data_IF_192754004581
#
_entry.id   IF_192754004581
#
_cell.length_a   1.000
_cell.length_b   1.000
_cell.length_c   1.000
_cell.angle_alpha   90.00
_cell.angle_beta   90.00
_cell.angle_gamma   90.00
#
_symmetry.space_group_name_H-M   'P 1'
#
loop_
_entity.id
_entity.type
_entity.pdbx_description
1 polymer ?
#
# COMPACT_ATOMS: atom_id res chain seq x y z
N UNK A 1 -8.34 -1.89 2.74
CA UNK A 1 -7.63 -0.87 1.72
C UNK A 1 -7.02 0.26 2.26
N UNK A 2 -5.87 0.58 1.78
CA UNK A 2 -5.37 1.58 2.29
C UNK A 2 -5.41 2.86 1.59
N UNK A 3 -6.31 3.78 1.74
CA UNK A 3 -6.13 4.92 0.66
C UNK A 3 -5.41 6.18 1.65
N UNK A 4 -4.29 6.13 0.64
CA UNK A 4 -3.22 6.72 0.80
C UNK A 4 -3.01 8.19 0.42
N UNK A 5 -4.58 8.92 -0.62
CA UNK A 5 -4.34 9.85 -1.28
C UNK A 5 -5.07 11.14 0.01
N UNK A 6 -3.85 11.94 -0.38
CA UNK A 6 -4.25 13.81 0.25
C UNK A 6 -5.52 14.03 -0.01
N UNK A 7 -6.17 13.25 -1.42
CA UNK A 7 -7.73 13.43 -1.55
C UNK A 7 -8.31 12.88 -0.91
N UNK A 8 -8.26 12.09 -0.48
CA UNK A 8 -9.31 10.95 -0.13
C UNK A 8 -10.38 10.08 -0.50
N UNK A 9 -11.21 9.59 -0.09
CA UNK A 9 -12.19 8.91 -1.15
C UNK A 9 -12.62 9.40 -2.30
N UNK A 10 -12.28 10.43 -2.69
CA UNK A 10 -12.69 11.39 -3.77
C UNK A 10 -11.35 11.49 -5.20
N UNK A 11 -10.51 10.87 -4.99
CA UNK A 11 -9.80 10.73 -5.79
C UNK A 11 -9.53 9.96 -7.15
N UNK A 12 -8.62 10.24 -7.84
CA UNK A 12 -8.83 9.47 -9.46
C UNK A 12 -8.48 8.08 -8.70
N UNK A 13 -7.02 8.04 -7.74
CA UNK A 13 -6.64 6.52 -7.81
C UNK A 13 -7.74 5.81 -6.75
N UNK A 14 -8.60 6.51 -6.16
CA UNK A 14 -9.40 5.73 -5.56
C UNK A 14 -10.58 5.41 -6.45
N UNK A 15 -11.02 6.01 -7.76
CA UNK A 15 -12.22 5.83 -8.68
C UNK A 15 -11.70 4.39 -9.56
N UNK A 16 -10.50 4.13 -9.48
CA UNK A 16 -9.84 3.28 -10.21
C UNK A 16 -9.78 2.00 -9.14
N UNK A 17 -9.37 2.25 -7.98
CA UNK A 17 -9.76 1.04 -6.74
C UNK A 17 -11.16 0.61 -6.74
N UNK A 18 -12.32 1.83 -6.46
CA UNK A 18 -13.45 1.44 -6.97
C UNK A 18 -14.24 0.02 -7.27
N UNK A 19 -13.41 0.58 -9.08
CA UNK A 19 -14.14 -0.49 -9.58
C UNK A 19 -13.44 -1.63 -9.85
N UNK A 20 -12.16 -1.52 -9.51
CA UNK A 20 -11.69 -3.11 -8.82
C UNK A 20 -12.79 -3.96 -7.35
N UNK A 21 -12.88 -2.99 -6.74
CA UNK A 21 -13.69 -3.53 -5.57
C UNK A 21 -15.08 -3.98 -5.56
N UNK A 22 -15.50 -3.30 -7.38
CA UNK A 22 -16.53 -3.63 -7.70
C UNK A 22 -16.34 -5.08 -7.86
N UNK A 23 -15.69 -5.38 -9.11
CA UNK A 23 -15.66 -6.80 -9.55
C UNK A 23 -15.28 -7.63 -8.14
N UNK A 24 -14.73 -7.24 -7.84
CA UNK A 24 -14.08 -8.22 -6.53
C UNK A 24 -15.18 -8.90 -5.97
N UNK A 25 -16.79 -7.62 -5.94
CA UNK A 25 -18.00 -8.05 -4.79
C UNK A 25 -18.69 -8.76 -5.93
N UNK A 26 -18.47 -8.33 -7.23
CA UNK A 26 -19.40 -9.22 -7.87
C UNK A 26 -19.11 -10.66 -8.07
N UNK A 27 -17.92 -10.85 -8.04
CA UNK A 27 -17.11 -12.29 -7.99
C UNK A 27 -16.93 -13.17 -6.84
N UNK A 28 -17.18 -12.26 -5.59
CA UNK A 28 -16.88 -12.88 -3.83
C UNK A 28 -18.16 -11.81 -3.38
N UNK A 29 -19.30 -11.65 -3.71
CA UNK A 29 -20.34 -11.26 -2.78
C UNK A 29 -20.29 -10.96 -1.29
N UNK A 30 -19.43 -12.25 -0.59
CA UNK A 30 -19.26 -12.14 0.80
C UNK A 30 -17.63 -11.35 1.47
N UNK A 31 -17.26 -11.03 0.42
CA UNK A 31 -15.84 -10.36 0.37
C UNK A 31 -16.13 -8.93 1.61
N UNK A 32 -15.78 -9.13 2.63
CA UNK A 32 -15.84 -7.31 3.47
C UNK A 32 -14.49 -7.29 3.09
N UNK A 33 -14.93 -5.39 3.25
CA UNK A 33 -14.18 -4.11 2.86
C UNK A 33 -14.22 -3.13 3.74
N UNK A 34 -12.95 -3.17 4.02
CA UNK A 34 -12.50 -2.01 5.13
C UNK A 34 -11.60 -1.35 4.58
N UNK A 35 -12.15 0.30 4.59
CA UNK A 35 -10.75 1.62 4.58
C UNK A 35 -10.49 2.19 5.05
N UNK A 36 -9.18 1.83 5.02
CA UNK A 36 -8.06 3.40 6.12
C UNK A 36 -8.04 4.56 5.27
N UNK A 37 -8.35 5.43 5.44
CA UNK A 37 -8.07 6.70 5.00
C UNK A 37 -6.89 7.42 5.63
N UNK A 38 -5.74 7.54 5.12
CA UNK A 38 -4.97 7.52 5.73
C UNK A 38 -4.58 9.36 6.59
N UNK A 39 -5.07 9.72 5.41
CA UNK A 39 -5.19 11.56 5.90
C UNK A 39 -6.03 11.86 6.78
N UNK A 40 -7.03 11.07 7.37
CA UNK A 40 -7.48 10.93 8.41
C UNK A 40 -7.30 10.30 9.70
N UNK A 41 -6.33 9.43 9.38
CA UNK A 41 -5.66 9.08 10.52
C UNK A 41 -4.55 9.74 11.41
N UNK A 42 -4.50 9.70 12.73
CA UNK A 42 -3.52 10.44 13.40
C UNK A 42 -2.18 9.02 13.45
N UNK A 43 -1.26 9.71 12.55
CA UNK A 43 -0.24 8.42 12.50
C UNK A 43 0.94 9.18 12.90
N UNK A 44 1.51 9.01 13.69
CA UNK A 44 3.06 9.61 14.19
C UNK A 44 4.01 8.94 13.29
N UNK A 45 5.24 9.60 12.91
CA UNK A 45 6.10 9.45 12.08
C UNK A 45 7.09 8.38 13.04
N UNK A 46 7.79 7.16 12.09
CA UNK A 46 8.57 6.50 12.69
C UNK A 46 9.72 6.90 12.89
N UNK A 47 10.22 6.95 14.45
CA UNK A 47 11.54 7.96 14.32
C UNK A 47 13.07 7.06 14.83
N UNK A 48 12.98 5.58 13.76
CA UNK A 48 13.77 4.63 13.67
C UNK A 48 14.50 4.50 14.83
N UNK A 49 13.89 3.90 16.24
CA UNK A 49 14.22 3.55 17.31
C UNK A 49 14.79 1.72 17.11
N UNK A 50 14.12 1.61 16.23
CA UNK A 50 14.35 0.05 16.19
C UNK A 50 14.03 -0.76 17.19
N UNK A 51 12.99 -0.27 18.23
CA UNK A 51 12.37 -1.38 19.32
C UNK A 51 11.79 -2.37 18.90
N UNK A 52 10.36 -1.83 17.99
CA UNK A 52 10.07 -2.91 17.32
C UNK A 52 11.14 -4.78 16.75
N UNK A 53 12.12 -3.83 16.36
CA UNK A 53 13.16 -5.64 16.07
C UNK A 53 13.94 -5.80 17.66
N UNK A 54 13.50 -5.21 18.53
CA UNK A 54 14.58 -5.42 19.49
C UNK A 54 13.64 -5.55 21.08
N UNK A 55 13.16 -4.41 21.67
CA UNK A 55 13.06 -4.54 23.11
C UNK A 55 11.63 -4.89 23.07
N UNK A 56 10.90 -4.30 22.14
CA UNK A 56 9.57 -4.55 22.05
C UNK A 56 9.08 -5.33 20.76
N UNK A 57 9.91 -6.56 20.29
CA UNK A 57 10.00 -7.29 19.06
C UNK A 57 8.25 -7.44 18.57
N UNK A 58 7.87 -7.09 17.06
CA UNK A 58 6.69 -6.90 16.57
C UNK A 58 5.75 -6.16 17.45
N UNK A 59 6.15 -5.05 18.21
CA UNK A 59 5.27 -3.89 18.67
C UNK A 59 5.91 -2.45 18.94
N UNK A 60 5.49 -1.59 18.30
CA UNK A 60 5.94 -0.15 18.61
C UNK A 60 5.93 0.11 20.02
N UNK A 61 6.54 1.04 19.65
CA UNK A 61 6.44 1.50 20.87
C UNK A 61 5.65 3.30 21.07
N UNK A 62 5.54 3.89 19.83
CA UNK A 62 4.68 5.06 19.98
C UNK A 62 3.43 3.98 19.49
N UNK A 63 2.62 4.67 21.21
CA UNK A 63 1.22 4.20 21.12
C UNK A 63 0.26 5.44 20.26
N UNK A 64 -0.70 5.14 19.18
CA UNK A 64 -1.34 5.43 18.27
C UNK A 64 -2.30 4.22 17.69
N UNK A 65 -2.91 4.65 15.90
CA UNK A 65 -4.05 4.01 15.79
C UNK A 65 -2.80 2.61 14.90
N UNK A 66 -1.82 2.94 14.90
CA UNK A 66 -1.25 1.89 14.15
C UNK A 66 -1.47 0.45 14.88
N UNK A 67 -1.31 0.65 16.35
CA UNK A 67 -1.59 -0.88 17.08
C UNK A 67 -2.60 -1.47 16.16
N UNK A 68 -4.37 -0.84 16.20
CA UNK A 68 -5.21 -1.63 15.52
C UNK A 68 -5.18 -1.86 14.09
N UNK A 69 -3.88 -1.02 13.45
CA UNK A 69 -3.87 -0.96 11.98
C UNK A 69 -2.54 -2.28 11.92
N UNK A 70 -2.22 -2.68 12.76
CA UNK A 70 -1.51 -4.10 12.33
C UNK A 70 -2.03 -5.17 13.02
N UNK A 71 -3.13 -5.15 13.74
CA UNK A 71 -4.03 -6.14 13.84
C UNK A 71 -4.96 -6.92 12.68
N UNK A 72 -5.64 -5.45 12.36
CA UNK A 72 -6.25 -5.33 11.09
C UNK A 72 -5.61 -5.76 9.68
N UNK A 73 -4.35 -5.17 9.58
CA UNK A 73 -3.07 -6.08 8.66
C UNK A 73 -3.25 -7.52 8.50
N UNK A 74 -2.99 -7.75 9.92
CA UNK A 74 -2.45 -9.27 10.10
C UNK A 74 -3.84 -10.36 9.65
N UNK A 75 -4.96 -9.36 10.15
CA UNK A 75 -6.70 -10.57 9.87
C UNK A 75 -7.01 -10.47 7.93
N UNK A 76 -6.36 -9.61 7.51
CA UNK A 76 -6.95 -9.23 6.04
C UNK A 76 -6.43 -10.20 5.17
N UNK A 77 -7.19 -10.78 4.38
CA UNK A 77 -6.65 -11.95 2.96
C UNK A 77 -5.96 -11.18 2.28
N UNK A 78 -6.44 -9.72 1.82
CA UNK A 78 -6.11 -8.88 1.24
C UNK A 78 -5.88 -7.57 1.39
N UNK A 79 -4.19 -7.09 1.09
CA UNK A 79 -4.21 -5.59 1.22
C UNK A 79 -3.96 -4.85 0.09
N UNK A 80 -4.86 -3.69 0.03
CA UNK A 80 -4.95 -2.99 -1.35
C UNK A 80 -4.40 -1.80 -0.83
N UNK A 81 -2.86 -1.09 -1.68
CA UNK A 81 -2.01 0.41 -1.48
C UNK A 81 -3.02 0.93 -2.40
N UNK A 82 -3.40 1.82 -2.22
CA UNK A 82 -4.25 2.83 -3.30
C UNK A 82 -4.09 4.44 -3.01
N UNK A 83 -2.64 4.79 -4.18
CA UNK A 83 -2.79 6.15 -3.84
C UNK A 83 -1.92 7.14 -5.10
N UNK A 84 -1.93 8.20 -5.16
CA UNK A 84 -1.20 8.85 -6.50
C UNK A 84 0.24 8.82 -6.41
N UNK A 85 1.10 8.72 -7.57
CA UNK A 85 2.20 8.96 -7.14
C UNK A 85 2.45 10.49 -7.40
N UNK A 86 3.28 10.53 -6.21
CA UNK A 86 3.91 12.19 -5.83
C UNK A 86 5.06 12.17 -5.81
N UNK A 87 5.83 12.95 -7.25
CA UNK A 87 7.08 12.89 -7.27
C UNK A 87 7.80 12.12 -7.23
N UNK A 88 7.57 10.84 -7.94
CA UNK A 88 7.87 9.70 -8.34
C UNK A 88 8.17 8.70 -6.65
N UNK A 89 7.08 8.79 -6.03
CA UNK A 89 6.98 8.07 -4.88
C UNK A 89 5.83 7.61 -4.47
N UNK A 90 5.81 7.73 -3.13
CA UNK A 90 4.32 7.60 -2.27
C UNK A 90 4.41 9.04 -1.79
N UNK A 91 2.49 9.73 -1.51
CA UNK A 91 2.29 10.62 -1.11
C UNK A 91 3.29 10.76 1.01
N UNK A 92 3.42 12.08 1.63
CA UNK A 92 4.17 11.80 2.48
C UNK A 92 3.58 10.86 3.74
N UNK A 93 1.93 11.19 3.94
CA UNK A 93 1.13 10.50 4.53
C UNK A 93 0.97 8.79 4.37
N UNK A 94 1.11 8.78 3.10
CA UNK A 94 1.36 7.08 2.78
C UNK A 94 2.68 6.27 3.24
N UNK A 95 3.60 7.22 3.09
CA UNK A 95 4.77 6.85 3.50
C UNK A 95 5.22 6.75 4.67
N UNK A 96 4.40 7.44 5.88
CA UNK A 96 4.54 7.56 7.12
C UNK A 96 3.72 5.95 7.25
N UNK A 97 2.63 5.73 6.91
CA UNK A 97 1.80 4.98 7.08
C UNK A 97 2.91 3.40 7.08
N UNK A 98 3.14 3.62 5.58
CA UNK A 98 4.59 2.01 5.41
C UNK A 98 6.02 2.05 6.34
N UNK A 99 6.51 3.08 7.09
CA UNK A 99 7.11 3.11 7.73
C UNK A 99 6.61 2.34 9.22
N UNK A 100 5.10 2.75 9.33
CA UNK A 100 4.44 2.29 10.35
C UNK A 100 4.53 0.66 10.09
N UNK A 101 4.77 -0.05 9.55
CA UNK A 101 4.15 -1.46 9.23
C UNK A 101 5.54 -2.29 9.96
N UNK A 102 6.84 -1.44 9.94
CA UNK A 102 7.95 -1.85 10.47
C UNK A 102 7.54 -3.50 11.21
N UNK A 103 6.88 -3.43 12.64
CA UNK A 103 6.71 -4.03 13.65
C UNK A 103 6.26 -5.36 13.40
N UNK A 104 5.36 -5.90 12.11
CA UNK A 104 4.94 -7.06 11.11
C UNK A 104 6.37 -7.63 11.09
N UNK A 105 7.42 -6.86 9.96
CA UNK A 105 8.82 -7.50 9.93
C UNK A 105 10.01 -7.80 10.63
N UNK A 106 10.54 -9.27 10.28
CA UNK A 106 11.49 -9.67 11.28
C UNK A 106 13.03 -8.88 10.44
N UNK A 107 13.87 -9.01 11.66
CA UNK A 107 15.35 -7.94 11.45
C UNK A 107 16.04 -9.02 10.44
N UNK A 108 17.04 -8.37 9.89
CA UNK A 108 17.75 -9.28 9.37
C UNK A 108 18.88 -9.80 10.39
N UNK A 109 18.61 -11.56 10.49
CA UNK A 109 19.29 -12.57 11.49
C UNK A 109 20.66 -13.28 10.44
N UNK A 110 21.10 -12.13 9.48
CA UNK A 110 22.38 -12.75 9.40
C UNK A 110 22.44 -13.86 8.38
N UNK A 111 21.31 -13.73 7.42
CA UNK A 111 21.01 -14.45 6.41
C UNK A 111 20.98 -13.50 5.19
N UNK A 112 22.07 -13.77 4.32
CA UNK A 112 22.69 -13.07 3.18
C UNK A 112 21.19 -13.35 2.36
N UNK A 113 20.42 -12.52 1.92
CA UNK A 113 19.42 -12.78 1.15
C UNK A 113 19.68 -12.47 -0.66
N UNK A 114 19.62 -13.48 -0.95
CA UNK A 114 20.05 -13.06 -2.57
C UNK A 114 19.60 -11.63 -2.96
N UNK A 115 19.94 -10.82 -4.09
CA UNK A 115 19.91 -9.75 -3.78
C UNK A 115 18.64 -9.72 -5.36
N UNK A 116 19.00 -11.01 -6.40
CA UNK A 116 17.58 -10.81 -7.04
C UNK A 116 15.91 -11.44 -6.04
N UNK A 117 15.81 -12.02 -5.03
CA UNK A 117 14.50 -11.85 -4.28
C UNK A 117 14.11 -10.24 -3.65
N UNK A 118 15.11 -9.85 -4.35
CA UNK A 118 14.51 -8.16 -3.36
C UNK A 118 14.18 -7.93 -1.80
N UNK A 119 13.34 -8.41 -1.43
CA UNK A 119 12.98 -8.44 -0.44
C UNK A 119 14.27 -8.32 1.05
N UNK A 120 14.36 -7.61 1.11
CA UNK A 120 15.06 -7.42 2.69
C UNK A 120 14.68 -8.12 4.00
N UNK A 121 13.32 -8.04 4.30
CA UNK A 121 12.71 -8.21 5.44
C UNK A 121 11.26 -9.12 5.21
N UNK A 122 11.79 -10.59 6.24
CA UNK A 122 10.81 -11.04 6.24
C UNK A 122 9.47 -10.76 6.88
N UNK A 123 8.28 -11.25 6.77
CA UNK A 123 7.12 -10.98 7.87
C UNK A 123 7.59 -11.84 8.91
N UNK A 124 7.40 -11.47 10.45
CA UNK A 124 7.34 -12.11 11.69
C UNK A 124 6.09 -13.09 11.52
N UNK A 125 5.03 -12.84 10.92
CA UNK A 125 3.53 -13.72 11.02
C UNK A 125 3.99 -14.46 8.88
N UNK A 126 3.48 -15.84 9.95
CA UNK A 126 2.88 -16.31 7.89
C UNK A 126 2.15 -15.24 7.20
N UNK A 127 2.22 -14.94 6.22
CA UNK A 127 1.55 -14.31 5.18
C UNK A 127 1.79 -14.99 3.98
N UNK A 128 1.68 -16.20 3.80
CA UNK A 128 1.79 -17.26 2.75
C UNK A 128 0.46 -16.98 1.58
N UNK A 129 -0.56 -16.82 2.67
CA UNK A 129 -2.10 -16.97 1.75
C UNK A 129 -2.69 -15.51 1.43
N UNK A 130 -1.60 -14.17 2.22
CA UNK A 130 -1.77 -13.05 1.87
C UNK A 130 -2.09 -12.28 0.12
N UNK A 131 -2.55 -11.50 -0.12
CA UNK A 131 -2.75 -10.99 -1.20
C UNK A 131 -2.40 -9.34 -1.35
N UNK A 132 -1.32 -9.30 -2.06
CA UNK A 132 -0.92 -7.36 -1.65
C UNK A 132 -0.95 -6.79 -3.25
N UNK A 133 -1.34 -5.91 -3.19
CA UNK A 133 -2.10 -5.04 -4.43
C UNK A 133 -1.50 -3.74 -4.27
N UNK A 134 -1.10 -3.17 -5.15
CA UNK A 134 -0.46 -1.32 -5.64
C UNK A 134 -1.66 -1.17 -6.40
N UNK A 135 -2.81 -0.03 -6.66
CA UNK A 135 -3.33 0.77 -7.41
C UNK A 135 -2.68 1.98 -7.14
N UNK A 136 -2.02 2.37 -8.38
CA UNK A 136 -1.13 3.84 -8.30
C UNK A 136 -1.34 4.83 -9.77
N UNK A 137 -1.94 6.01 -9.59
CA UNK A 137 -1.99 6.76 -10.67
C UNK A 137 -0.95 8.32 -10.59
N UNK A 138 -1.03 8.64 -11.81
CA UNK A 138 -0.21 10.10 -12.08
C UNK A 138 -0.89 10.71 -13.14
N UNK A 139 -0.85 11.82 -13.08
CA UNK A 139 -0.49 12.86 -14.36
C UNK A 139 0.48 12.61 -15.53
N UNK A 140 1.51 11.89 -15.24
CA UNK A 140 2.44 11.42 -16.66
C UNK A 140 1.69 11.29 -17.80
N UNK A 141 2.25 11.58 -19.13
CA UNK A 141 1.58 10.25 -19.83
C UNK A 141 1.95 8.77 -20.39
N UNK A 142 3.23 8.30 -19.53
CA UNK A 142 3.27 6.84 -19.16
C UNK A 142 3.71 6.46 -18.02
N UNK A 143 3.92 5.29 -17.49
CA UNK A 143 4.12 4.47 -16.49
C UNK A 143 5.54 4.30 -16.37
N UNK A 144 6.09 3.79 -17.66
CA UNK A 144 7.27 3.03 -17.62
C UNK A 144 8.48 4.30 -17.21
N UNK A 145 9.34 3.90 -16.60
CA UNK A 145 10.25 4.64 -15.78
C UNK A 145 9.98 5.76 -14.72
N UNK A 146 8.77 6.19 -14.74
CA UNK A 146 8.32 7.06 -13.86
C UNK A 146 7.53 6.19 -12.04
N UNK A 147 7.32 5.35 -12.71
CA UNK A 147 6.92 3.94 -11.41
C UNK A 147 8.25 3.32 -11.01
N UNK A 148 9.28 3.59 -11.80
CA UNK A 148 10.35 2.25 -11.33
C UNK A 148 10.80 3.10 -10.01
N UNK A 149 11.05 3.61 -9.21
CA UNK A 149 11.61 4.19 -7.53
C UNK A 149 10.68 3.29 -6.53
N UNK A 150 9.15 3.37 -7.07
CA UNK A 150 8.06 2.86 -6.42
C UNK A 150 7.92 1.49 -6.48
N UNK A 151 8.29 0.62 -7.92
CA UNK A 151 8.27 -0.35 -7.80
C UNK A 151 9.42 -0.82 -6.99
N UNK A 152 10.69 -0.30 -7.43
CA UNK A 152 11.64 -1.52 -6.71
C UNK A 152 11.65 -0.77 -4.75
N UNK A 153 10.88 -0.08 -4.71
CA UNK A 153 10.66 0.27 -3.27
C UNK A 153 9.71 -1.10 -2.52
N UNK A 154 8.23 -1.68 -3.16
CA UNK A 154 7.36 -2.35 -3.01
C UNK A 154 8.44 -3.80 -3.54
N UNK A 155 9.27 -3.57 -3.86
CA UNK A 155 10.09 -5.25 -4.42
C UNK A 155 10.66 -5.40 -2.80
N UNK A 156 11.62 -4.58 -2.58
CA UNK A 156 12.71 -4.10 -1.56
C UNK A 156 11.59 -4.58 0.04
N UNK A 157 10.35 -4.46 0.62
CA UNK A 157 9.54 -4.79 0.94
C UNK A 157 8.75 -5.93 1.12
N UNK A 158 8.41 -6.78 -0.33
CA UNK A 158 7.68 -7.75 -0.57
C UNK A 158 8.06 -9.05 -0.93
N UNK A 159 9.42 -8.32 -2.24
CA UNK A 159 9.55 -9.05 -2.79
C UNK A 159 9.24 -9.25 -4.35
N UNK A 160 9.80 -9.46 -5.55
CA UNK A 160 9.88 -9.41 -6.51
C UNK A 160 8.55 -10.25 -7.15
N UNK A 161 7.48 -9.88 -7.36
CA UNK A 161 6.44 -11.17 -8.15
C UNK A 161 5.95 -11.49 -6.87
N UNK A 162 5.64 -10.66 -5.07
CA UNK A 162 4.95 -10.88 -4.26
C UNK A 162 3.49 -10.51 -4.28
N UNK A 163 3.78 -9.28 -5.02
CA UNK A 163 2.45 -8.01 -5.11
C UNK A 163 1.95 -7.80 -6.71
N UNK A 164 0.96 -7.39 -7.27
CA UNK A 164 0.93 -6.98 -8.49
C UNK A 164 0.47 -5.56 -8.04
N UNK A 165 0.82 -4.68 -9.60
CA UNK A 165 0.54 -3.15 -9.27
C UNK A 165 -0.07 -2.87 -10.58
N UNK A 166 -0.67 -2.17 -10.60
CA UNK A 166 -1.92 -1.31 -11.29
C UNK A 166 -1.78 -0.13 -11.35
N UNK A 167 -1.24 0.57 -12.35
CA UNK A 167 -0.80 1.57 -12.81
C UNK A 167 -1.06 2.62 -13.76
N UNK A 168 -1.76 3.53 -13.47
CA UNK A 168 -2.31 4.39 -14.35
C UNK A 168 -1.58 5.96 -14.69
N UNK A 169 -1.04 5.87 -15.73
CA UNK A 169 -1.06 7.61 -16.04
C UNK A 169 -1.93 7.98 -16.42
N UNK A 170 -1.91 9.38 -16.93
CA UNK A 170 -2.80 10.25 -17.64
C UNK A 170 -4.35 10.36 -16.38
N UNK A 171 -4.02 10.22 -15.12
CA UNK A 171 -5.43 10.35 -14.31
C UNK A 171 -6.32 11.23 -14.54
N UNK A 172 -5.79 12.18 -14.83
CA UNK A 172 -6.48 13.43 -14.44
C UNK A 172 -7.77 13.54 -15.49
N UNK A 173 -7.69 13.08 -16.62
CA UNK A 173 -8.96 12.24 -17.63
C UNK A 173 -9.76 11.71 -16.56
N UNK A 174 -9.93 11.27 -15.68
CA UNK A 174 -10.84 10.86 -14.83
C UNK A 174 -11.80 12.03 -14.27
N UNK A 175 -11.22 13.16 -14.41
CA UNK A 175 -11.75 14.44 -13.99
C UNK A 175 -12.56 15.04 -14.72
N UNK A 176 -12.66 14.58 -16.63
CA UNK A 176 -13.94 15.39 -17.11
C UNK A 176 -15.32 14.31 -17.39
N UNK A 177 -15.97 15.27 -17.80
CA UNK A 177 -17.27 14.14 -17.12
C UNK A 177 -17.47 13.35 -18.55
N UNK A 178 -17.30 14.22 -19.67
CA UNK A 178 -17.45 13.30 -20.98
C UNK A 178 -16.63 11.82 -21.03
N UNK A 179 -15.64 11.95 -20.44
CA UNK A 179 -14.85 10.32 -20.55
C UNK A 179 -15.35 9.61 -19.28
N UNK A 180 -15.68 10.17 -18.28
CA UNK A 180 -16.38 9.34 -16.89
C UNK A 180 -17.25 8.54 -17.68
N UNK A 181 -18.36 9.57 -18.36
CA UNK A 181 -19.32 9.23 -18.89
C UNK A 181 -19.20 7.49 -19.84
N UNK A 182 -18.08 7.12 -20.83
CA UNK A 182 -17.45 6.62 -21.32
C UNK A 182 -16.95 5.14 -20.95
N UNK A 183 -16.55 5.28 -19.66
CA UNK A 183 -15.85 4.67 -18.88
C UNK A 183 -17.06 3.75 -17.86
N UNK A 184 -18.36 4.56 -17.54
CA UNK A 184 -19.39 3.46 -16.93
C UNK A 184 -19.97 3.24 -17.91
N UNK A 185 -20.40 2.96 -19.12
CA UNK A 185 -20.99 2.17 -20.02
C UNK A 185 -20.28 1.02 -20.82
#
# INVERSE_FOLDING_TARGET
VVNGSPKGPKSNTMQMTNAVLKGLKETNPEAEIELLTVKDMDIKPCMGCMSCWGKTAGQCVINDVMQDVHVKFMNADVIIYSFPLYFFGMPGPMKTFVDRIMPLMETYKGKVRDIEDNAFHEFRYDVSGKKFYVISSCGYGRTQEIYDALIKEFNFIYGKGRYQALLCPQSEMFAIPPMVNQINE
#
